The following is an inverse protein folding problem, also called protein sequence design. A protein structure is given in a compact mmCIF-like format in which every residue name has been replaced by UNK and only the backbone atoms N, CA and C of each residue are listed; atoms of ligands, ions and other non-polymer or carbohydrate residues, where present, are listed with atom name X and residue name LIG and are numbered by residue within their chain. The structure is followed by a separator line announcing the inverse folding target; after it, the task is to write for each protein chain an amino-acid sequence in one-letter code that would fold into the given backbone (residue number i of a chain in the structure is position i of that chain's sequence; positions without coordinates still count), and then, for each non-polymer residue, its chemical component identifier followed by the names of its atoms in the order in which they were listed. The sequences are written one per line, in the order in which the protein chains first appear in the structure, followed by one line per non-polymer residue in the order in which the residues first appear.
data_IF_502798759099
#
_entry.id   IF_502798759099
#
_cell.length_a   1.000
_cell.length_b   1.000
_cell.length_c   1.000
_cell.angle_alpha   90.00
_cell.angle_beta   90.00
_cell.angle_gamma   90.00
#
_symmetry.space_group_name_H-M   'P 1'
#
loop_
_entity.id
_entity.type
_entity.pdbx_description
1 polymer ?
#
# COMPACT_ATOMS: atom_id res chain seq x y z
N UNK A 1 -5.62 19.01 -0.88
CA UNK A 1 -6.09 19.85 -0.15
C UNK A 1 -7.52 20.20 -0.73
N UNK A 2 -8.71 19.60 -0.20
CA UNK A 2 -10.08 19.73 -0.88
C UNK A 2 -10.86 20.86 -0.28
N UNK A 3 -11.02 21.99 -1.69
CA UNK A 3 -11.94 22.98 -0.58
C UNK A 3 -13.46 23.10 -0.54
N UNK A 4 -13.81 22.51 0.84
CA UNK A 4 -14.98 22.58 1.44
C UNK A 4 -15.25 24.01 1.42
N UNK A 5 -16.21 24.58 1.02
CA UNK A 5 -16.53 25.64 1.19
C UNK A 5 -18.60 25.52 2.20
N UNK A 6 -18.14 26.16 3.19
CA UNK A 6 -19.18 26.04 4.27
C UNK A 6 -19.28 26.80 5.33
N UNK A 7 -19.92 27.63 5.94
CA UNK A 7 -19.95 28.59 7.38
C UNK A 7 -19.98 28.53 8.51
N UNK A 8 -19.54 26.74 8.55
CA UNK A 8 -19.20 25.84 9.57
C UNK A 8 -18.49 24.78 9.23
N UNK A 9 -17.30 24.61 8.35
CA UNK A 9 -16.77 23.68 7.58
C UNK A 9 -16.53 22.34 8.63
N UNK A 10 -16.10 22.79 9.89
CA UNK A 10 -15.59 21.73 11.06
C UNK A 10 -16.53 21.36 11.75
N UNK A 11 -17.62 21.71 11.51
CA UNK A 11 -19.50 20.73 12.05
C UNK A 11 -19.92 19.98 10.57
N UNK A 12 -19.93 20.83 9.66
CA UNK A 12 -20.11 19.53 8.27
C UNK A 12 -18.83 18.20 8.32
N UNK A 13 -17.67 18.07 8.78
CA UNK A 13 -16.88 17.47 8.20
C UNK A 13 -16.75 16.51 9.73
N UNK A 14 -17.19 16.99 10.47
CA UNK A 14 -17.43 16.01 11.45
C UNK A 14 -18.72 14.90 11.98
N UNK A 15 -20.09 15.80 11.46
CA UNK A 15 -20.86 14.42 10.67
C UNK A 15 -20.79 14.45 9.48
N UNK A 16 -20.23 14.34 8.77
CA UNK A 16 -20.32 13.30 7.57
C UNK A 16 -19.05 12.75 8.00
N UNK A 17 -17.77 12.43 8.49
CA UNK A 17 -17.19 11.52 9.55
C UNK A 17 -17.72 10.92 9.72
N UNK A 18 -18.69 10.67 10.71
CA UNK A 18 -19.23 10.16 12.05
C UNK A 18 -20.22 9.30 10.96
N UNK A 19 -21.14 9.94 10.18
CA UNK A 19 -22.09 9.39 9.32
C UNK A 19 -21.56 8.30 8.07
N UNK A 20 -20.35 8.60 7.60
CA UNK A 20 -19.46 7.66 6.23
C UNK A 20 -18.38 6.83 7.11
N UNK A 21 -17.79 7.21 7.75
CA UNK A 21 -16.53 6.60 8.37
C UNK A 21 -16.72 5.81 9.52
N UNK A 22 -17.53 6.58 10.27
CA UNK A 22 -17.37 5.44 11.78
C UNK A 22 -17.98 3.82 11.86
N UNK A 23 -18.53 3.54 10.84
CA UNK A 23 -18.78 2.52 10.83
C UNK A 23 -17.90 1.36 10.29
N UNK A 24 -16.61 2.39 9.72
CA UNK A 24 -15.56 1.58 8.95
C UNK A 24 -14.41 1.78 9.83
N UNK A 25 -13.73 2.47 10.90
CA UNK A 25 -12.95 3.08 11.81
C UNK A 25 -12.12 1.64 12.15
N UNK A 26 -12.73 0.27 12.40
CA UNK A 26 -12.64 -0.48 13.08
C UNK A 26 -13.06 -1.38 12.15
N UNK A 27 -13.49 -1.74 11.29
CA UNK A 27 -14.00 -2.57 10.36
C UNK A 27 -12.24 -2.83 9.54
N UNK A 28 -11.44 -4.17 9.73
CA UNK A 28 -10.47 -4.43 9.35
C UNK A 28 -10.61 -5.18 7.94
N UNK A 29 -9.57 -4.47 6.99
CA UNK A 29 -9.80 -4.69 5.57
C UNK A 29 -9.05 -6.45 5.52
N UNK A 30 -10.02 -7.23 4.71
CA UNK A 30 -10.21 -8.45 4.59
C UNK A 30 -9.07 -9.24 4.98
N UNK A 31 -8.93 -10.36 5.94
CA UNK A 31 -7.94 -11.00 6.79
C UNK A 31 -7.23 -11.97 5.81
N UNK A 32 -7.15 -12.43 4.50
CA UNK A 32 -7.21 -13.52 3.71
C UNK A 32 -5.94 -13.06 2.93
N UNK A 33 -5.52 -12.02 2.49
CA UNK A 33 -4.36 -11.48 1.97
C UNK A 33 -3.54 -11.39 3.25
N UNK A 34 -3.24 -11.15 4.44
CA UNK A 34 -2.66 -10.93 5.82
C UNK A 34 -2.05 -13.26 5.96
N UNK A 35 -2.96 -13.71 5.44
CA UNK A 35 -2.47 -15.24 5.69
C UNK A 35 -2.09 -15.81 4.17
N UNK A 36 -2.11 -14.62 3.48
CA UNK A 36 -1.39 -15.70 2.26
C UNK A 36 -0.22 -14.78 1.93
N UNK A 37 0.33 -14.42 2.03
CA UNK A 37 1.29 -13.00 2.42
C UNK A 37 2.00 -12.26 3.32
N UNK A 38 3.26 -12.90 3.34
CA UNK A 38 4.48 -12.28 4.15
C UNK A 38 4.45 -11.10 4.17
N UNK A 39 3.64 -10.03 4.61
CA UNK A 39 3.19 -8.42 4.50
C UNK A 39 4.37 -7.46 5.53
N UNK A 40 5.27 -7.00 5.03
CA UNK A 40 6.26 -5.98 6.05
C UNK A 40 5.65 -4.65 5.88
N UNK A 41 5.88 -4.09 6.90
CA UNK A 41 5.30 -2.34 6.86
C UNK A 41 6.73 -1.48 7.03
N UNK A 42 6.69 -1.03 6.28
CA UNK A 42 7.87 0.33 6.16
C UNK A 42 7.34 1.70 5.72
N UNK A 43 8.50 2.76 6.36
CA UNK A 43 7.90 4.31 6.05
C UNK A 43 8.38 4.86 4.54
N UNK A 44 9.70 3.54 4.24
CA UNK A 44 10.40 4.28 3.05
C UNK A 44 9.18 4.09 1.59
N UNK A 45 8.96 4.90 0.21
CA UNK A 45 8.74 4.71 -0.86
C UNK A 45 9.12 3.16 -1.31
N UNK A 46 10.47 2.65 -0.80
CA UNK A 46 10.93 1.94 -1.63
C UNK A 46 12.06 0.98 -0.45
N UNK A 47 12.18 -0.23 -0.51
CA UNK A 47 12.82 -0.93 0.05
C UNK A 47 13.77 -2.02 -0.59
N UNK A 48 15.01 -1.87 -1.11
CA UNK A 48 16.33 -2.47 -1.91
C UNK A 48 16.48 -3.79 -0.89
N UNK A 49 16.39 -4.98 -1.22
CA UNK A 49 17.12 -6.18 -0.83
C UNK A 49 18.65 -6.71 -1.68
N UNK A 50 19.41 -6.57 -1.01
CA UNK A 50 20.77 -6.14 -1.78
C UNK A 50 21.40 -8.00 -1.36
N UNK A 51 22.06 -8.71 -1.77
CA UNK A 51 22.58 -9.69 -1.70
C UNK A 51 24.33 -9.42 -1.79
N UNK A 52 25.03 -9.54 -0.97
CA UNK A 52 26.60 -9.24 -1.24
C UNK A 52 27.21 -10.38 -1.79
N UNK A 53 28.21 -10.46 -3.00
CA UNK A 53 28.98 -11.77 -3.51
C UNK A 53 29.66 -12.16 -2.56
N UNK A 54 29.48 -13.67 -2.36
CA UNK A 54 30.75 -13.79 -1.18
C UNK A 54 32.19 -14.02 -1.47
N UNK A 55 32.96 -13.80 -0.62
CA UNK A 55 34.17 -13.36 -1.26
C UNK A 55 34.86 -14.81 -1.80
N UNK A 56 35.94 -14.91 -2.53
CA UNK A 56 36.14 -16.17 -3.27
C UNK A 56 37.17 -17.32 -2.52
N UNK A 57 37.60 -18.44 -2.74
CA UNK A 57 38.23 -18.98 -1.76
C UNK A 57 39.83 -18.30 -1.75
N UNK A 58 40.33 -18.35 -0.29
CA UNK A 58 41.70 -18.03 0.03
C UNK A 58 42.63 -19.25 -0.93
N UNK A 59 43.28 -18.45 -1.36
CA UNK A 59 44.95 -18.48 -2.54
C UNK A 59 45.78 -18.87 -1.21
N UNK A 60 46.68 -20.13 -1.54
CA UNK A 60 47.97 -20.07 -0.87
C UNK A 60 48.90 -18.96 -1.60
N UNK A 61 49.30 -17.83 -1.14
CA UNK A 61 50.38 -17.16 -1.38
C UNK A 61 51.97 -17.90 -0.78
N UNK A 62 52.81 -17.61 -1.63
CA UNK A 62 54.45 -17.74 -0.97
C UNK A 62 54.80 -16.66 -0.65
N UNK A 63 56.21 -17.09 0.24
CA UNK A 63 56.53 -16.34 1.27
C UNK A 63 57.00 -15.18 0.54
N UNK A 64 56.90 -14.37 1.09
CA UNK A 64 57.27 -12.43 0.13
C UNK A 64 56.27 -11.83 -0.44
N UNK A 65 54.89 -12.76 -1.00
CA UNK A 65 54.00 -12.32 -1.96
C UNK A 65 52.95 -11.22 -1.61
N UNK A 66 52.34 -10.49 -2.88
CA UNK A 66 51.40 -9.47 -2.00
C UNK A 66 50.28 -10.32 -1.63
N UNK A 67 49.38 -10.13 -1.05
CA UNK A 67 47.84 -10.48 -0.97
C UNK A 67 46.90 -9.58 -2.27
N UNK A 68 46.06 -10.39 -2.56
CA UNK A 68 45.31 -9.70 -3.80
C UNK A 68 44.19 -8.95 -3.11
N UNK A 69 43.84 -7.38 -3.56
CA UNK A 69 42.50 -6.99 -3.04
C UNK A 69 41.32 -7.77 -3.23
N UNK A 70 40.30 -8.33 -2.38
CA UNK A 70 39.23 -8.69 -3.08
C UNK A 70 38.06 -7.66 -2.34
N UNK A 71 36.94 -7.40 -3.37
CA UNK A 71 36.09 -6.49 -3.06
C UNK A 71 35.26 -7.09 -3.13
N UNK A 72 34.03 -6.84 -2.52
CA UNK A 72 32.52 -7.33 -2.09
C UNK A 72 31.62 -7.06 -2.84
N UNK A 73 31.30 -7.63 -4.12
CA UNK A 73 30.46 -6.95 -4.96
C UNK A 73 29.40 -7.22 -5.02
N UNK A 74 28.09 -6.52 -5.58
CA UNK A 74 26.98 -6.29 -5.63
C UNK A 74 26.23 -7.72 -6.32
N UNK A 75 25.56 -8.51 -5.60
CA UNK A 75 24.57 -9.61 -6.30
C UNK A 75 23.56 -9.34 -6.83
N UNK A 76 22.49 -10.41 -6.62
CA UNK A 76 20.83 -10.14 -6.56
C UNK A 76 20.82 -8.87 -6.17
N UNK A 77 19.88 -8.06 -6.24
CA UNK A 77 18.29 -7.12 -5.43
C UNK A 77 17.38 -7.56 -6.34
N UNK A 78 16.44 -7.26 -4.92
CA UNK A 78 14.92 -6.64 -5.48
C UNK A 78 14.93 -6.14 -4.85
N UNK A 79 13.91 -4.97 -5.55
CA UNK A 79 13.70 -3.77 -4.84
C UNK A 79 12.01 -3.93 -4.65
N UNK A 80 11.31 -3.72 -3.72
CA UNK A 80 10.04 -3.31 -3.30
C UNK A 80 9.69 -2.48 -3.06
N UNK A 81 8.28 -1.82 -3.98
CA UNK A 81 7.75 -0.55 -3.90
C UNK A 81 6.51 -0.25 -3.30
N UNK A 82 6.34 1.06 -2.82
CA UNK A 82 4.40 1.06 -1.96
C UNK A 82 4.29 1.66 -3.34
N UNK A 83 3.12 1.21 -3.69
CA UNK A 83 1.84 1.84 -4.73
C UNK A 83 1.03 2.22 -3.95
N UNK A 84 0.28 3.99 -4.11
CA UNK A 84 -0.69 4.43 -3.27
C UNK A 84 -1.51 4.42 -4.56
N UNK A 85 -2.61 4.27 -3.80
CA UNK A 85 -3.87 4.22 -4.39
C UNK A 85 -5.02 5.13 -3.89
N UNK A 86 -5.78 5.73 -4.65
CA UNK A 86 -7.02 6.84 -4.56
C UNK A 86 -8.09 6.58 -4.85
N UNK A 87 -9.26 6.82 -4.54
CA UNK A 87 -10.46 7.20 -4.91
C UNK A 87 -11.38 8.52 -4.52
N UNK A 88 -12.44 9.16 -4.91
CA UNK A 88 -12.93 10.51 -4.95
C UNK A 88 -14.09 9.94 -5.33
N UNK A 89 -15.08 10.71 -4.34
CA UNK A 89 -16.62 10.87 -4.36
C UNK A 89 -17.09 11.80 -4.11
N UNK A 90 -17.85 12.69 -5.26
CA UNK A 90 -18.63 13.80 -4.52
C UNK A 90 -19.86 13.91 -4.78
N UNK A 91 -20.72 14.30 -3.64
CA UNK A 91 -22.32 14.70 -3.37
C UNK A 91 -22.46 16.21 -3.44
N UNK A 92 -23.30 16.32 -4.13
CA UNK A 92 -23.71 17.61 -3.91
C UNK A 92 -25.22 17.94 -3.00
N UNK A 93 -24.99 18.59 -2.35
CA UNK A 93 -25.97 19.43 -0.83
C UNK A 93 -27.43 18.95 -1.53
N UNK A 94 -28.06 19.38 -2.65
CA UNK A 94 -28.86 18.96 -3.06
C UNK A 94 -29.30 17.67 -3.46
N UNK A 95 -28.78 16.89 -4.11
CA UNK A 95 -28.89 15.24 -3.59
C UNK A 95 -28.85 14.83 -3.16
N UNK A 96 -27.95 14.97 -1.79
CA UNK A 96 -28.62 14.42 -0.61
C UNK A 96 -30.04 15.26 0.67
N UNK A 97 -30.49 16.36 -0.27
CA UNK A 97 -31.95 16.69 0.37
C UNK A 97 -32.59 16.20 -0.19
N UNK A 98 -32.84 16.09 -1.77
CA UNK A 98 -33.68 15.06 -2.38
C UNK A 98 -33.82 13.78 -2.54
N UNK A 99 -32.66 12.94 -1.49
CA UNK A 99 -32.55 11.90 -1.70
C UNK A 99 -33.58 11.06 -1.19
N UNK A 100 -34.59 9.97 -1.66
CA UNK A 100 -35.41 9.77 -1.19
C UNK A 100 -35.05 8.20 -1.17
N UNK A 101 -34.46 7.62 -1.16
CA UNK A 101 -33.91 6.20 -1.68
C UNK A 101 -32.92 5.48 -1.07
N UNK A 102 -31.83 6.27 0.49
CA UNK A 102 -30.73 6.16 0.83
C UNK A 102 -29.99 5.37 -0.52
N UNK A 103 -29.52 5.84 -1.03
CA UNK A 103 -28.29 5.65 -2.54
C UNK A 103 -26.79 6.01 -2.46
N UNK A 104 -27.04 7.09 -1.78
CA UNK A 104 -25.81 7.66 -1.24
C UNK A 104 -24.98 7.33 -0.55
N UNK A 105 -26.26 6.74 1.29
CA UNK A 105 -25.44 5.86 1.95
C UNK A 105 -24.30 4.70 1.37
N UNK A 106 -24.51 4.15 0.38
CA UNK A 106 -23.91 2.92 -0.23
C UNK A 106 -22.90 3.83 -0.96
N UNK A 107 -22.67 4.59 -1.18
CA UNK A 107 -21.22 5.12 -1.79
C UNK A 107 -19.75 4.86 -0.92
N UNK A 108 -20.38 4.64 0.98
CA UNK A 108 -19.28 4.40 1.42
C UNK A 108 -18.98 2.88 0.88
N UNK A 109 -19.90 2.28 0.80
CA UNK A 109 -19.71 0.60 0.68
C UNK A 109 -19.02 0.22 -0.39
N UNK A 110 -19.22 0.84 -1.48
CA UNK A 110 -19.11 0.69 -2.63
C UNK A 110 -17.32 0.90 -3.30
N UNK A 111 -17.01 1.85 -2.72
CA UNK A 111 -15.74 2.33 -2.36
C UNK A 111 -14.99 1.47 -1.96
N UNK A 112 -15.78 0.83 -0.48
CA UNK A 112 -14.66 -0.01 0.20
C UNK A 112 -14.64 -1.21 -0.70
N UNK A 113 -15.42 -1.82 -1.47
CA UNK A 113 -15.51 -2.80 -2.13
C UNK A 113 -14.58 -2.34 -3.81
N UNK A 114 -14.33 -1.43 -4.09
CA UNK A 114 -13.22 -1.60 -4.93
C UNK A 114 -12.06 -1.25 -4.51
N UNK A 115 -11.90 -0.75 -3.42
CA UNK A 115 -10.54 -0.85 -2.69
C UNK A 115 -10.54 -2.03 -2.94
N UNK A 116 -11.21 -3.04 -2.34
CA UNK A 116 -10.88 -4.31 -1.64
C UNK A 116 -10.67 -5.44 -3.16
N UNK A 117 -11.25 -5.14 -4.13
CA UNK A 117 -11.31 -5.64 -5.14
C UNK A 117 -9.84 -5.09 -6.18
N UNK A 118 -9.44 -4.09 -5.91
CA UNK A 118 -8.29 -3.38 -7.01
C UNK A 118 -7.42 -4.35 -5.61
N UNK A 119 -7.20 -4.21 -4.54
CA UNK A 119 -6.44 -5.18 -3.91
C UNK A 119 -6.22 -6.62 -4.22
N UNK A 120 -7.20 -7.45 -4.28
CA UNK A 120 -7.08 -8.88 -4.83
C UNK A 120 -6.81 -8.65 -6.22
N UNK A 121 -6.81 -7.91 -7.05
CA UNK A 121 -6.52 -7.99 -8.10
C UNK A 121 -5.11 -7.90 -8.41
N UNK A 122 -4.28 -7.11 -7.52
CA UNK A 122 -2.90 -7.04 -7.97
C UNK A 122 -2.35 -7.79 -6.84
N UNK A 123 -2.75 -8.51 -5.99
CA UNK A 123 -2.79 -10.17 -4.98
C UNK A 123 -2.12 -10.58 -5.76
N UNK A 124 -3.49 -11.33 -6.48
CA UNK A 124 -3.58 -12.48 -7.56
C UNK A 124 -2.86 -12.66 -8.73
N UNK A 125 -2.32 -11.45 -9.12
CA UNK A 125 -0.55 -11.29 -10.36
C UNK A 125 0.22 -11.73 -9.67
N UNK A 126 0.89 -11.36 -8.54
CA UNK A 126 1.53 -12.19 -7.79
C UNK A 126 1.75 -13.56 -8.30
N UNK A 127 0.92 -14.27 -7.84
CA UNK A 127 0.87 -15.87 -8.44
C UNK A 127 0.81 -15.96 -9.92
N UNK A 128 0.22 -15.01 -10.72
CA UNK A 128 0.36 -15.55 -11.85
C UNK A 128 1.86 -15.03 -12.70
N UNK A 129 3.01 -14.08 -12.16
CA UNK A 129 4.16 -13.98 -12.38
C UNK A 129 5.10 -14.56 -11.84
N UNK A 130 4.57 -15.36 -10.17
CA UNK A 130 5.71 -16.24 -10.07
C UNK A 130 5.57 -17.82 -10.64
N UNK A 131 5.03 -18.23 -11.46
CA UNK A 131 5.09 -19.22 -11.72
C UNK A 131 5.49 -19.21 -13.68
#
# INVERSE_FOLDING_TARGET
MTIIRANNANLMKAGLDEVLFSPWEFAQPDSVISQVFNMETHDSQFKKYMTIKGYPLLTQKNEGGAYTNVDAGEAWWTQLEHIAYGMYSTITHEAQADERYGVISQFPNSMRESAEATMNYHASRIFTNGF
#
